data_IF_611568412232
#
_entry.id   IF_611568412232
#
_cell.length_a   1.000
_cell.length_b   1.000
_cell.length_c   1.000
_cell.angle_alpha   90.00
_cell.angle_beta   90.00
_cell.angle_gamma   90.00
#
_symmetry.space_group_name_H-M   'P 1'
#
loop_
_entity.id
_entity.type
_entity.pdbx_description
1 polymer ?
#
# COMPACT_ATOMS: atom_id res chain seq x y z
N UNK A 1 -0.80 -44.13 -24.14
CA UNK A 1 -1.66 -43.67 -24.94
C UNK A 1 -3.37 -44.99 -23.67
N UNK A 2 -3.23 -46.11 -23.84
CA UNK A 2 -4.69 -46.44 -23.22
C UNK A 2 -4.53 -46.53 -21.21
N UNK A 3 -3.14 -46.16 -20.59
CA UNK A 3 -3.24 -45.83 -19.25
C UNK A 3 -3.88 -44.62 -19.42
N UNK A 4 -3.64 -43.51 -19.69
CA UNK A 4 -4.58 -42.31 -19.52
C UNK A 4 -6.07 -42.42 -20.11
N UNK A 5 -6.33 -43.13 -20.54
CA UNK A 5 -7.74 -43.31 -21.16
C UNK A 5 -8.68 -44.12 -19.86
N UNK A 6 -7.71 -45.02 -19.61
CA UNK A 6 -8.64 -46.00 -18.59
C UNK A 6 -8.89 -44.95 -17.13
N UNK A 7 -7.58 -44.05 -16.99
CA UNK A 7 -7.51 -43.28 -15.69
C UNK A 7 -8.66 -42.40 -15.62
N UNK A 8 -9.25 -41.72 -16.81
CA UNK A 8 -10.44 -41.11 -17.00
C UNK A 8 -11.89 -42.10 -17.19
N UNK A 9 -11.67 -43.05 -17.57
CA UNK A 9 -13.07 -43.81 -17.54
C UNK A 9 -13.03 -43.54 -16.19
N UNK A 10 -11.91 -44.14 -14.97
CA UNK A 10 -11.94 -44.34 -13.87
C UNK A 10 -12.77 -43.38 -13.01
N UNK A 11 -12.00 -42.29 -13.18
CA UNK A 11 -12.54 -40.80 -12.66
C UNK A 11 -14.31 -40.62 -12.78
N UNK A 12 -14.65 -40.93 -13.96
CA UNK A 12 -15.79 -40.87 -14.34
C UNK A 12 -17.11 -41.88 -13.68
N UNK A 13 -16.50 -43.13 -13.27
CA UNK A 13 -17.43 -44.06 -13.28
C UNK A 13 -17.07 -44.04 -11.31
N UNK A 14 -16.19 -43.17 -10.82
CA UNK A 14 -16.74 -43.42 -9.09
C UNK A 14 -17.22 -41.38 -9.04
N UNK A 15 -18.24 -41.03 -9.36
CA UNK A 15 -18.65 -39.50 -9.60
C UNK A 15 -18.40 -38.56 -8.30
N UNK A 16 -19.03 -39.65 -6.92
CA UNK A 16 -19.45 -39.14 -5.99
C UNK A 16 -17.62 -38.90 -5.28
N UNK A 17 -16.68 -39.52 -5.00
CA UNK A 17 -15.22 -39.82 -4.57
C UNK A 17 -14.54 -38.52 -5.36
N UNK A 18 -14.02 -38.76 -6.70
CA UNK A 18 -14.28 -37.62 -7.79
C UNK A 18 -14.63 -36.41 -7.68
N UNK A 19 -15.51 -36.09 -7.17
CA UNK A 19 -16.25 -35.06 -7.19
C UNK A 19 -15.73 -34.47 -5.85
N UNK A 20 -15.58 -35.11 -4.48
CA UNK A 20 -15.24 -34.69 -3.36
C UNK A 20 -13.69 -34.24 -3.35
N UNK A 21 -12.39 -34.90 -3.94
CA UNK A 21 -11.60 -35.18 -4.00
C UNK A 21 -11.09 -33.22 -5.05
N UNK A 22 -12.07 -33.21 -6.31
CA UNK A 22 -12.20 -31.86 -6.83
C UNK A 22 -12.54 -30.96 -5.73
N UNK A 23 -13.47 -31.36 -5.31
CA UNK A 23 -13.81 -29.73 -4.42
C UNK A 23 -12.40 -29.68 -3.42
N UNK A 24 -12.38 -29.94 -3.10
CA UNK A 24 -11.31 -29.73 -2.14
C UNK A 24 -9.62 -29.22 -2.55
N UNK A 25 -9.54 -29.63 -4.00
CA UNK A 25 -8.40 -29.24 -4.57
C UNK A 25 -8.97 -27.50 -5.16
N UNK A 26 -10.02 -27.75 -5.98
CA UNK A 26 -10.67 -26.42 -5.87
C UNK A 26 -10.83 -25.45 -4.79
N UNK A 27 -11.37 -25.67 -3.78
CA UNK A 27 -11.56 -25.03 -2.42
C UNK A 27 -10.05 -24.17 -2.00
N UNK A 28 -8.82 -25.29 -2.10
CA UNK A 28 -7.40 -25.20 -1.99
C UNK A 28 -7.38 -24.35 -3.27
N UNK A 29 -7.57 -23.73 -4.31
CA UNK A 29 -7.07 -22.88 -5.25
C UNK A 29 -7.54 -21.99 -5.24
N UNK A 30 -8.96 -22.07 -4.87
CA UNK A 30 -9.91 -20.63 -4.12
C UNK A 30 -8.74 -19.74 -3.45
N UNK A 31 -8.72 -20.55 -2.63
CA UNK A 31 -8.16 -20.36 -1.22
C UNK A 31 -6.88 -19.57 -1.22
N UNK A 32 -5.90 -19.87 -1.80
CA UNK A 32 -4.28 -19.79 -2.35
C UNK A 32 -4.39 -18.24 -3.10
N UNK A 33 -5.24 -18.60 -4.64
CA UNK A 33 -5.18 -17.35 -5.08
C UNK A 33 -6.52 -16.10 -4.95
N UNK A 34 -6.65 -16.24 -3.79
CA UNK A 34 -7.29 -15.10 -3.35
C UNK A 34 -7.30 -14.18 -2.42
N UNK A 35 -6.22 -15.20 -1.36
CA UNK A 35 -5.30 -14.61 -0.68
C UNK A 35 -4.21 -14.23 -1.33
N UNK A 36 -3.54 -15.06 -2.09
CA UNK A 36 -2.60 -14.04 -3.25
C UNK A 36 -3.27 -12.91 -4.23
N UNK A 37 -4.02 -12.67 -4.56
CA UNK A 37 -4.25 -11.73 -5.23
C UNK A 37 -4.61 -10.29 -4.35
N UNK A 38 -5.34 -11.19 -3.11
CA UNK A 38 -5.25 -10.06 -1.66
C UNK A 38 -4.40 -9.35 -1.45
N UNK A 39 -3.00 -9.97 -1.43
CA UNK A 39 -1.98 -9.36 -1.23
C UNK A 39 -1.21 -8.92 -2.02
N UNK A 40 -1.17 -8.98 -3.29
CA UNK A 40 -0.80 -8.34 -4.46
C UNK A 40 -1.61 -6.85 -4.76
N UNK A 41 -3.05 -6.90 -4.17
CA UNK A 41 -3.61 -5.65 -4.28
C UNK A 41 -3.00 -4.69 -2.93
N UNK A 42 -2.75 -5.06 -1.56
CA UNK A 42 -1.98 -4.68 -0.82
C UNK A 42 -0.93 -3.90 -0.98
N UNK A 43 -0.01 -4.94 -1.94
CA UNK A 43 1.42 -4.97 -2.08
C UNK A 43 1.29 -2.98 -3.15
N UNK A 44 0.43 -3.82 -4.30
CA UNK A 44 0.02 -2.33 -5.17
C UNK A 44 -0.60 -1.18 -4.63
N UNK A 45 -1.17 -1.02 -3.38
CA UNK A 45 -2.27 0.12 -2.74
C UNK A 45 -0.77 0.83 -1.95
N UNK A 46 -0.40 0.24 -1.19
CA UNK A 46 0.84 0.40 -0.34
C UNK A 46 1.85 1.69 -1.66
N UNK A 47 2.31 0.76 -2.29
CA UNK A 47 3.49 1.00 -3.26
C UNK A 47 3.03 2.73 -3.71
N UNK A 48 1.77 2.70 -4.31
CA UNK A 48 1.10 3.68 -5.29
C UNK A 48 0.69 4.93 -4.11
N UNK A 49 0.43 4.61 -3.20
CA UNK A 49 0.17 5.54 -1.48
C UNK A 49 1.41 6.55 -1.55
N UNK A 50 2.52 5.21 -0.98
CA UNK A 50 3.87 5.98 -0.86
C UNK A 50 4.43 6.74 -1.68
N UNK A 51 4.25 6.20 -3.16
CA UNK A 51 4.99 6.88 -4.30
C UNK A 51 4.68 7.93 -4.81
N UNK A 52 2.84 8.34 -4.57
CA UNK A 52 2.31 9.62 -4.53
C UNK A 52 2.55 10.47 -3.53
N UNK A 53 2.99 9.71 -2.29
CA UNK A 53 3.55 10.83 -1.12
C UNK A 53 4.77 11.37 -0.86
N UNK A 54 5.79 10.46 -1.74
CA UNK A 54 7.39 10.70 -0.95
C UNK A 54 8.07 10.17 -2.64
N UNK A 55 7.36 9.82 -3.11
CA UNK A 55 8.47 9.38 -4.20
C UNK A 55 8.87 8.02 -4.20
N UNK A 56 9.60 7.54 -5.77
CA UNK A 56 10.12 6.56 -5.72
C UNK A 56 11.83 6.46 -4.62
N UNK A 57 12.60 7.80 -5.28
CA UNK A 57 13.68 8.23 -4.84
C UNK A 57 13.17 9.55 -3.91
N UNK A 58 14.17 9.89 -2.98
CA UNK A 58 14.45 11.28 -2.92
C UNK A 58 16.31 11.16 -2.71
N UNK A 59 16.55 12.47 -3.32
CA UNK A 59 17.90 13.37 -2.69
C UNK A 59 17.77 14.14 -1.49
N UNK A 60 18.75 13.63 -0.44
CA UNK A 60 18.70 14.16 0.36
C UNK A 60 19.99 14.21 1.19
N UNK A 61 20.12 15.15 2.28
CA UNK A 61 21.65 15.11 2.71
C UNK A 61 21.88 14.07 3.62
N UNK A 62 22.78 13.83 3.73
CA UNK A 62 23.16 12.14 4.30
C UNK A 62 22.33 12.07 5.40
N UNK A 63 22.94 12.99 6.20
CA UNK A 63 22.75 13.14 7.82
C UNK A 63 21.11 13.65 7.84
N UNK A 64 20.70 14.00 6.86
CA UNK A 64 19.10 14.36 7.55
C UNK A 64 18.39 13.60 7.49
N UNK A 65 18.30 12.13 7.57
CA UNK A 65 17.51 11.08 8.02
C UNK A 65 17.43 10.98 9.25
N UNK A 66 18.59 10.78 9.88
CA UNK A 66 19.22 10.68 11.50
C UNK A 66 18.96 11.40 12.30
N UNK A 67 19.58 12.98 11.86
CA UNK A 67 19.64 13.96 12.62
C UNK A 67 18.38 15.31 11.67
N UNK A 68 17.96 15.08 11.37
CA UNK A 68 17.51 16.56 10.20
C UNK A 68 16.17 17.19 10.48
N UNK A 69 15.21 16.32 11.23
CA UNK A 69 14.32 16.29 11.84
C UNK A 69 14.24 17.35 12.70
N UNK A 70 15.63 17.40 13.53
CA UNK A 70 15.96 18.04 14.75
C UNK A 70 16.54 19.43 14.61
N UNK A 71 17.18 19.54 12.93
CA UNK A 71 17.69 20.70 12.74
C UNK A 71 17.69 21.17 11.18
N UNK A 72 16.38 20.77 10.45
CA UNK A 72 16.11 20.85 8.92
C UNK A 72 17.12 22.01 8.01
N UNK A 73 17.34 23.20 8.86
CA UNK A 73 18.20 23.96 8.22
C UNK A 73 19.68 23.58 7.86
N UNK A 74 20.23 23.10 8.79
CA UNK A 74 21.45 22.51 8.62
C UNK A 74 22.02 21.49 7.87
N UNK A 75 20.71 20.38 7.82
CA UNK A 75 20.31 19.55 6.70
C UNK A 75 19.99 20.28 5.35
N UNK A 76 20.03 21.58 5.05
CA UNK A 76 19.03 21.60 3.44
C UNK A 76 20.52 21.69 2.18
N UNK A 77 19.40 21.46 1.50
CA UNK A 77 19.77 21.43 -0.12
C UNK A 77 19.32 22.67 -0.58
N UNK A 78 20.47 23.79 -0.67
CA UNK A 78 20.32 25.56 -0.87
C UNK A 78 20.45 25.24 -2.74
N UNK A 79 21.14 24.50 -3.42
CA UNK A 79 21.21 24.42 -5.01
C UNK A 79 20.50 23.61 -5.62
N UNK A 80 19.54 23.37 -5.01
CA UNK A 80 18.13 22.04 -5.72
C UNK A 80 17.73 22.36 -6.54
N UNK A 81 17.99 23.86 -7.10
CA UNK A 81 17.13 23.89 -8.60
C UNK A 81 18.44 23.43 -9.36
N UNK A 82 19.52 23.78 -9.32
CA UNK A 82 20.52 23.25 -10.00
C UNK A 82 20.73 22.07 -10.54
N UNK A 83 20.28 21.16 -9.30
CA UNK A 83 20.01 19.74 -9.34
C UNK A 83 19.00 19.44 -10.17
N UNK A 84 17.80 20.00 -9.91
CA UNK A 84 16.73 19.69 -10.47
C UNK A 84 16.65 19.68 -12.20
N UNK A 85 17.45 20.75 -12.54
CA UNK A 85 17.40 21.31 -13.77
C UNK A 85 18.44 20.49 -14.76
N UNK A 86 19.81 20.35 -13.87
CA UNK A 86 20.78 18.76 -14.11
C UNK A 86 19.60 17.37 -14.27
N UNK A 87 19.56 17.30 -13.86
CA UNK A 87 18.18 15.96 -13.80
C UNK A 87 17.33 16.02 -15.06
N UNK A 88 16.38 17.19 -15.22
CA UNK A 88 15.90 17.53 -16.26
C UNK A 88 16.39 17.34 -17.94
N UNK A 89 17.98 17.77 -17.61
CA UNK A 89 18.33 18.18 -18.85
C UNK A 89 19.51 16.56 -19.43
N UNK A 90 19.34 15.92 -18.62
CA UNK A 90 19.64 14.01 -18.75
C UNK A 90 18.31 13.66 -19.76
N UNK A 91 19.51 13.51 -20.66
CA UNK A 91 18.26 12.31 -22.28
C UNK A 91 17.53 11.17 -21.17
N UNK A 92 18.13 10.34 -20.88
CA UNK A 92 17.91 9.38 -20.05
C UNK A 92 17.06 9.47 -19.08
N UNK A 93 17.71 10.33 -18.08
CA UNK A 93 16.48 10.46 -16.76
C UNK A 93 15.51 11.23 -16.94
N UNK A 94 15.62 12.26 -18.20
CA UNK A 94 14.15 12.95 -18.54
C UNK A 94 12.78 12.02 -19.52
N UNK A 95 13.43 10.84 -19.70
CA UNK A 95 12.71 10.11 -20.08
C UNK A 95 11.90 8.74 -19.06
N UNK A 96 12.55 8.49 -18.29
CA UNK A 96 12.56 7.66 -16.57
C UNK A 96 11.50 8.56 -15.60
N UNK A 97 11.54 9.56 -15.86
CA UNK A 97 11.46 10.23 -14.50
C UNK A 97 9.96 11.27 -14.76
N UNK A 98 8.88 11.06 -14.33
CA UNK A 98 7.89 11.71 -14.40
C UNK A 98 7.82 12.79 -13.78
N UNK A 99 8.36 13.34 -12.58
CA UNK A 99 8.91 14.73 -11.72
C UNK A 99 9.67 14.63 -10.54
N UNK A 100 10.52 15.49 -10.65
CA UNK A 100 11.30 16.26 -9.54
C UNK A 100 10.64 17.27 -8.82
N UNK A 101 10.85 16.98 -7.69
CA UNK A 101 9.68 18.00 -7.12
C UNK A 101 10.74 18.13 -5.44
N UNK A 102 10.61 19.52 -5.43
CA UNK A 102 11.39 19.85 -3.90
C UNK A 102 10.50 19.82 -2.88
N UNK A 103 10.58 19.55 -2.27
CA UNK A 103 9.96 19.12 -0.26
C UNK A 103 10.67 19.71 0.27
N UNK A 104 9.94 20.90 1.46
CA UNK A 104 10.51 21.04 2.54
C UNK A 104 10.20 20.90 3.89
N UNK A 105 10.23 20.25 4.50
CA UNK A 105 9.26 19.50 6.14
C UNK A 105 9.93 20.54 7.41
N UNK A 106 9.68 20.98 7.99
CA UNK A 106 9.62 21.44 9.10
C UNK A 106 8.95 20.99 10.40
N UNK A 107 9.72 20.78 11.53
CA UNK A 107 8.54 20.79 12.93
C UNK A 107 8.20 22.22 13.42
N UNK A 108 6.87 22.45 13.54
CA UNK A 108 6.34 23.74 14.08
C UNK A 108 5.01 23.83 15.18
N UNK A 109 4.77 24.38 15.07
CA UNK A 109 3.48 24.62 16.00
C UNK A 109 2.38 25.47 15.31
N UNK A 110 1.08 24.86 14.85
CA UNK A 110 0.13 25.54 14.20
C UNK A 110 -0.99 26.14 15.52
N UNK A 111 -1.47 27.16 15.45
CA UNK A 111 -2.05 27.76 16.44
C UNK A 111 -3.55 28.61 16.31
N UNK A 112 -4.46 28.38 16.74
CA UNK A 112 -5.74 28.93 16.18
C UNK A 112 -5.88 29.96 17.39
N UNK A 113 -5.58 31.10 17.55
CA UNK A 113 -5.84 31.93 18.13
C UNK A 113 -7.50 32.95 18.67
N UNK A 114 -7.89 32.70 17.65
CA UNK A 114 -9.37 32.32 18.20
C UNK A 114 -9.82 31.57 19.19
N UNK A 115 -9.39 30.20 18.71
CA UNK A 115 -10.19 29.24 19.72
C UNK A 115 -9.21 29.12 20.98
N UNK A 116 -7.93 29.64 21.20
CA UNK A 116 -7.34 29.10 22.22
C UNK A 116 -6.25 28.57 22.53
N UNK A 117 -6.46 28.01 20.84
CA UNK A 117 -5.80 25.99 20.94
C UNK A 117 -4.38 26.31 19.76
N UNK A 118 -3.41 25.37 20.28
CA UNK A 118 -2.29 25.26 19.74
C UNK A 118 -2.04 24.20 19.67
N UNK A 119 -1.10 23.36 18.80
CA UNK A 119 -0.36 21.67 19.04
C UNK A 119 0.74 21.79 17.96
N UNK A 120 1.55 20.84 17.83
CA UNK A 120 2.91 20.64 17.34
C UNK A 120 2.67 20.15 16.16
N UNK A 121 2.87 20.37 15.19
CA UNK A 121 2.64 20.32 13.85
C UNK A 121 3.86 19.58 13.05
N UNK A 122 4.11 19.05 11.76
CA UNK A 122 4.61 18.37 10.96
C UNK A 122 4.34 19.16 9.33
N UNK A 123 5.41 20.12 8.57
CA UNK A 123 5.12 21.85 8.17
C UNK A 123 5.70 20.73 6.94
N UNK A 124 4.65 20.76 5.69
CA UNK A 124 5.00 20.29 4.55
C UNK A 124 5.38 21.56 3.83
N UNK A 125 6.19 22.10 3.50
CA UNK A 125 6.47 22.71 2.10
C UNK A 125 7.04 22.46 0.71
N UNK A 126 5.44 22.58 0.05
CA UNK A 126 5.11 21.80 -1.64
C UNK A 126 5.00 22.98 -2.20
N UNK A 127 5.58 22.51 -3.84
CA UNK A 127 5.00 22.91 -4.74
C UNK A 127 3.39 22.50 -4.96
N UNK A 128 2.16 23.15 -5.53
CA UNK A 128 1.56 22.81 -6.08
C UNK A 128 0.92 22.24 -7.37
N UNK A 129 1.96 22.14 -8.19
CA UNK A 129 1.96 21.76 -9.63
C UNK A 129 2.71 20.51 -9.46
N UNK A 130 3.79 20.57 -8.92
CA UNK A 130 4.27 19.06 -8.15
C UNK A 130 3.43 18.15 -7.53
N UNK A 131 2.58 18.64 -6.61
CA UNK A 131 1.77 17.72 -6.00
C UNK A 131 0.86 16.96 -6.72
N UNK A 132 0.17 17.79 -7.81
CA UNK A 132 -0.68 17.47 -8.58
C UNK A 132 -0.50 16.29 -9.44
N UNK A 133 1.10 16.21 -10.37
CA UNK A 133 1.74 15.50 -11.24
C UNK A 133 1.57 14.09 -9.82
N UNK A 134 2.26 14.54 -8.72
CA UNK A 134 2.27 12.97 -7.93
C UNK A 134 1.87 12.30 -7.87
N UNK A 135 0.11 13.17 -7.16
CA UNK A 135 -1.12 12.30 -6.91
C UNK A 135 -1.86 11.68 -7.94
N UNK A 136 -1.28 11.87 -9.32
CA UNK A 136 -2.01 11.35 -10.38
C UNK A 136 -1.36 10.06 -10.72
N UNK A 137 -0.05 9.69 -10.44
CA UNK A 137 0.57 8.20 -10.53
C UNK A 137 -0.29 7.13 -10.72
N UNK A 138 -0.35 6.26 -11.12
CA UNK A 138 -1.07 4.74 -11.52
C UNK A 138 -1.02 3.80 -11.52
N UNK A 139 0.54 3.42 -11.97
CA UNK A 139 0.87 1.97 -12.61
C UNK A 139 -0.13 1.14 -12.52
N UNK A 140 -0.41 0.57 -11.40
CA UNK A 140 -0.98 -0.56 -11.07
C UNK A 140 -2.57 -0.33 -11.47
N UNK A 141 -3.14 0.57 -11.99
CA UNK A 141 -4.33 1.28 -12.80
C UNK A 141 -5.58 0.48 -11.48
N UNK A 142 -5.07 1.22 -10.36
CA UNK A 142 -6.26 1.46 -8.82
C UNK A 142 -7.40 2.08 -8.77
N UNK A 143 -6.97 2.91 -10.12
CA UNK A 143 -8.06 3.78 -10.22
C UNK A 143 -8.50 4.90 -9.49
N UNK A 144 -9.32 6.37 -9.68
CA UNK A 144 -9.41 7.08 -8.57
C UNK A 144 -9.93 7.38 -7.42
N UNK A 145 -9.94 5.92 -6.99
CA UNK A 145 -11.22 6.06 -5.60
C UNK A 145 -9.48 5.85 -4.45
N UNK A 146 -8.62 5.53 -4.81
CA UNK A 146 -7.44 6.20 -4.03
C UNK A 146 -7.02 7.62 -4.04
N UNK A 147 -7.88 8.77 -2.74
CA UNK A 147 -7.34 9.97 -2.17
C UNK A 147 -7.24 10.74 -3.36
N UNK A 148 -8.13 11.30 -3.69
CA UNK A 148 -8.05 13.04 -4.32
C UNK A 148 -6.88 13.46 -3.80
N UNK A 149 -6.17 13.73 -3.59
CA UNK A 149 -5.42 15.07 -2.78
C UNK A 149 -5.90 16.17 -3.08
N UNK A 150 -6.42 17.04 -1.86
CA UNK A 150 -6.64 18.30 -1.96
C UNK A 150 -4.98 18.93 -1.99
N UNK A 151 -5.08 20.13 -3.18
CA UNK A 151 -3.99 20.79 -3.53
C UNK A 151 -4.00 22.11 -2.81
N UNK A 152 -3.09 22.96 -2.52
CA UNK A 152 -2.99 24.12 -1.67
C UNK A 152 -3.84 25.02 -3.41
N UNK A 153 -4.58 26.17 -2.96
CA UNK A 153 -4.63 27.20 -4.22
C UNK A 153 -3.67 27.67 -4.67
N UNK A 154 -3.26 27.82 -6.01
CA UNK A 154 -1.56 28.32 -5.91
C UNK A 154 -2.17 29.93 -6.13
N UNK A 155 -3.70 30.45 -6.33
CA UNK A 155 -3.88 31.68 -6.69
C UNK A 155 -3.80 32.66 -5.36
N UNK A 156 -3.77 31.28 -3.88
CA UNK A 156 -3.89 32.47 -2.47
C UNK A 156 -2.43 32.44 -2.15
N UNK A 157 -1.80 33.09 -2.08
CA UNK A 157 -0.09 33.00 -1.26
C UNK A 157 -0.29 32.43 -0.06
N UNK A 158 -0.72 32.97 0.71
CA UNK A 158 -1.14 32.17 2.17
C UNK A 158 -2.38 30.68 2.25
N UNK A 159 -2.49 30.03 1.33
CA UNK A 159 -3.38 28.85 1.22
C UNK A 159 -2.58 28.04 1.89
N UNK A 160 -3.01 26.98 2.40
CA UNK A 160 -2.44 25.86 3.11
C UNK A 160 -3.87 24.58 3.43
N UNK A 161 -3.32 23.41 3.44
CA UNK A 161 -4.50 22.10 3.72
C UNK A 161 -4.20 21.84 5.45
N UNK A 162 -4.56 21.30 5.87
CA UNK A 162 -4.97 20.55 7.33
C UNK A 162 -5.07 18.94 7.70
N UNK A 163 -4.11 18.30 8.21
CA UNK A 163 -5.34 16.84 8.08
C UNK A 163 -6.63 16.97 9.15
N UNK A 164 -7.75 15.99 8.57
CA UNK A 164 -9.05 15.75 9.41
C UNK A 164 -8.53 16.14 11.00
N UNK A 165 -7.82 15.15 11.74
CA UNK A 165 -7.56 15.51 13.10
C UNK A 165 -7.42 16.76 13.40
N UNK A 166 -6.32 17.09 12.65
CA UNK A 166 -5.73 18.18 13.13
C UNK A 166 -6.83 19.96 13.33
N UNK A 167 -7.41 19.81 12.21
CA UNK A 167 -8.91 20.25 11.86
C UNK A 167 -9.49 20.75 12.95
N UNK A 168 -10.27 19.68 13.82
CA UNK A 168 -11.12 18.90 14.81
C UNK A 168 -9.97 19.50 16.00
N UNK A 169 -8.59 19.27 16.06
CA UNK A 169 -8.05 19.64 17.30
C UNK A 169 -7.88 21.08 17.68
N UNK A 170 -7.73 21.71 16.23
CA UNK A 170 -7.79 23.58 16.53
C UNK A 170 -9.24 23.95 16.05
N UNK A 171 -9.99 23.42 16.30
CA UNK A 171 -11.22 23.19 16.42
C UNK A 171 -11.82 24.64 15.27
N UNK A 172 -11.23 24.11 14.23
CA UNK A 172 -11.58 25.22 12.72
C UNK A 172 -13.12 24.63 12.03
N UNK A 173 -13.91 23.69 12.23
CA UNK A 173 -14.81 23.09 12.20
C UNK A 173 -15.58 23.18 13.13
N UNK A 174 -15.86 24.29 14.11
CA UNK A 174 -16.99 24.34 15.16
C UNK A 174 -17.66 25.57 14.30
N UNK A 175 -18.94 25.76 14.01
CA UNK A 175 -20.17 26.67 13.70
C UNK A 175 -19.10 28.27 14.78
N UNK A 176 -18.95 29.48 14.32
CA UNK A 176 -18.80 30.59 15.30
C UNK A 176 -19.57 31.02 15.78
N UNK A 177 -20.80 30.17 16.06
CA UNK A 177 -22.32 30.87 16.86
C UNK A 177 -21.86 29.19 18.67
N UNK A 178 -20.61 28.87 18.48
CA UNK A 178 -20.68 28.31 19.78
C UNK A 178 -19.46 29.06 20.92
N UNK A 179 -18.82 29.92 19.85
CA UNK A 179 -17.92 30.27 20.72
C UNK A 179 -18.65 32.08 21.48
N UNK A 180 -19.45 32.28 21.01
CA UNK A 180 -20.48 33.42 21.24
C UNK A 180 -21.40 33.26 22.81
N UNK A 181 -21.15 32.00 23.05
CA UNK A 181 -22.27 31.25 24.42
C UNK A 181 -20.98 31.28 25.60
N UNK A 182 -19.73 31.29 25.31
CA UNK A 182 -18.93 31.48 27.04
C UNK A 182 -18.53 32.68 27.33
N UNK A 183 -18.37 33.82 26.01
CA UNK A 183 -18.43 34.92 26.21
C UNK A 183 -19.05 35.85 26.64
N UNK A 184 -20.52 35.44 27.21
CA UNK A 184 -21.57 35.75 28.14
C UNK A 184 -21.25 36.11 29.75
N UNK A 185 -20.44 35.73 29.97
CA UNK A 185 -19.59 35.98 31.48
C UNK A 185 -18.67 36.95 31.21
N UNK A 186 -17.67 36.87 30.11
CA UNK A 186 -17.44 38.48 30.26
C UNK A 186 -18.21 40.07 30.01
N UNK A 187 -19.27 39.81 28.97
CA UNK A 187 -19.94 41.10 28.82
C UNK A 187 -20.43 41.37 29.77
N UNK A 188 -20.88 40.49 31.22
CA UNK A 188 -21.37 41.11 32.76
C UNK A 188 -20.19 42.17 33.40
N UNK A 189 -18.94 42.55 32.86
CA UNK A 189 -17.89 43.25 33.56
C UNK A 189 -17.81 44.21 32.56
N UNK A 190 -18.02 44.56 31.62
CA UNK A 190 -17.60 45.55 30.38
C UNK A 190 -18.87 46.47 30.99
N UNK A 191 -20.17 46.13 30.98
CA UNK A 191 -21.21 47.20 31.59
C UNK A 191 -20.62 48.24 33.00
N UNK A 192 -19.57 48.46 33.16
CA UNK A 192 -19.06 49.30 34.49
C UNK A 192 -18.15 50.37 33.77
N UNK A 193 -17.50 50.18 32.25
CA UNK A 193 -16.47 50.52 31.62
C UNK A 193 -17.27 52.16 31.50
N UNK A 194 -16.37 53.03 31.68
CA UNK A 194 -16.51 54.57 30.99
C UNK A 194 -17.07 54.74 29.32
N UNK A 195 -17.77 55.26 28.71
CA UNK A 195 -18.56 55.64 27.72
C UNK A 195 -17.49 55.84 26.52
N UNK A 196 -16.22 56.53 26.92
CA UNK A 196 -15.16 56.48 26.05
C UNK A 196 -14.50 55.06 26.16
N UNK A 197 -14.08 54.34 26.80
CA UNK A 197 -13.36 53.65 26.70
C UNK A 197 -14.20 52.35 26.20
N UNK A 198 -15.55 52.10 26.31
CA UNK A 198 -16.45 51.53 25.44
C UNK A 198 -16.47 51.54 24.26
N UNK A 199 -16.62 53.08 23.49
CA UNK A 199 -16.50 53.50 22.23
C UNK A 199 -15.02 52.75 21.41
N UNK A 200 -13.85 53.07 22.41
CA UNK A 200 -12.62 52.58 21.73
C UNK A 200 -12.03 51.03 21.27
N UNK A 201 -12.97 50.27 22.33
CA UNK A 201 -13.36 49.11 21.82
C UNK A 201 -13.99 48.81 21.03
N UNK A 202 -15.44 49.24 20.83
CA UNK A 202 -16.08 48.93 19.61
C UNK A 202 -15.25 49.47 18.54
N UNK A 203 -15.31 50.86 17.90
CA UNK A 203 -13.74 51.17 17.04
C UNK A 203 -12.68 50.27 16.64
N UNK A 204 -12.05 49.48 17.74
CA UNK A 204 -11.04 48.63 17.83
C UNK A 204 -11.59 46.90 16.98
N UNK A 205 -12.62 47.04 17.56
CA UNK A 205 -13.72 46.15 16.91
C UNK A 205 -14.19 46.37 15.29
N UNK A 206 -14.48 47.38 14.79
CA UNK A 206 -14.94 47.66 13.70
C UNK A 206 -14.19 47.50 12.87
N UNK A 207 -12.74 47.79 13.22
CA UNK A 207 -11.42 48.44 11.84
C UNK A 207 -11.11 46.71 12.04
N UNK A 208 -11.56 45.34 12.58
CA UNK A 208 -11.46 43.93 12.08
C UNK A 208 -12.59 43.78 11.65
N UNK A 209 -13.15 43.44 10.89
CA UNK A 209 -13.78 42.94 9.63
C UNK A 209 -13.11 41.77 9.81
N UNK A 210 -13.86 40.52 10.49
CA UNK A 210 -13.11 39.25 9.93
C UNK A 210 -13.34 38.73 9.09
N UNK A 211 -12.41 38.43 7.89
CA UNK A 211 -11.83 37.83 6.83
C UNK A 211 -12.67 36.71 6.81
N UNK A 212 -13.95 36.37 5.99
CA UNK A 212 -14.11 34.81 6.41
C UNK A 212 -13.68 33.16 6.20
N UNK A 213 -11.96 33.85 6.78
CA UNK A 213 -11.16 32.66 6.19
C UNK A 213 -11.15 31.76 7.65
N UNK A 214 -11.00 30.90 7.33
CA UNK A 214 -10.62 29.67 8.49
C UNK A 214 -8.93 30.57 8.48
N UNK A 215 -8.41 30.79 9.78
CA UNK A 215 -7.10 31.10 9.57
C UNK A 215 -6.20 30.63 10.74
N UNK A 216 -5.07 30.01 10.30
CA UNK A 216 -4.10 29.86 11.86
C UNK A 216 -2.74 30.59 11.29
N UNK A 217 -1.74 30.11 12.88
CA UNK A 217 -0.57 30.57 12.85
C UNK A 217 0.72 29.66 13.38
N UNK A 218 1.47 29.96 11.80
CA UNK A 218 2.48 28.20 11.99
C UNK A 218 3.74 29.48 12.59
N UNK A 219 4.40 28.26 13.79
CA UNK A 219 5.57 29.07 14.26
C UNK A 219 6.57 27.47 14.13
N UNK A 220 7.35 28.19 13.72
CA UNK A 220 9.21 27.46 13.69
C UNK A 220 10.11 28.40 14.19
N UNK A 221 11.07 27.37 14.63
CA UNK A 221 12.37 27.99 15.04
C UNK A 221 13.31 28.49 13.59
N UNK A 222 13.80 29.38 13.77
CA UNK A 222 14.50 29.91 12.74
C UNK A 222 16.01 29.60 12.98
N UNK A 223 17.05 29.77 11.67
CA UNK A 223 18.59 29.41 12.00
C UNK A 223 19.07 29.85 13.75
N UNK A 224 18.48 31.45 13.51
CA UNK A 224 19.51 32.13 14.77
C UNK A 224 18.42 31.84 15.83
N UNK A 225 17.32 30.68 15.84
CA UNK A 225 16.92 30.30 17.40
C UNK A 225 15.70 31.41 17.62
N UNK A 226 15.50 32.50 16.97
CA UNK A 226 14.09 33.33 17.07
C UNK A 226 13.48 32.57 16.18
N UNK A 227 11.71 32.45 16.92
CA UNK A 227 10.57 32.37 16.38
C UNK A 227 10.25 32.95 15.00
N UNK A 228 9.67 32.08 13.95
CA UNK A 228 9.49 32.81 12.66
C UNK A 228 7.91 32.36 12.93
N UNK A 229 6.84 33.71 12.45
CA UNK A 229 5.58 33.46 12.31
C UNK A 229 4.96 33.41 11.23
N UNK A 230 4.14 32.28 10.77
CA UNK A 230 3.27 32.58 8.99
C UNK A 230 2.29 32.78 9.57
N UNK A 231 1.37 33.30 8.60
CA UNK A 231 -0.17 32.96 8.82
C UNK A 231 -0.43 32.39 7.64
N UNK A 232 -1.95 31.63 8.19
CA UNK A 232 -1.71 30.63 7.06
C UNK A 232 -3.62 30.35 6.94
N UNK A 233 -3.55 30.86 5.63
CA UNK A 233 -5.70 30.65 5.24
C UNK A 233 -5.86 28.99 5.06
N UNK A 234 -7.04 28.23 5.52
CA UNK A 234 -7.00 27.19 5.94
C UNK A 234 -8.02 26.94 4.27
N UNK A 235 -7.69 26.43 3.42
CA UNK A 235 -8.61 26.42 2.46
C UNK A 235 -9.18 25.07 1.78
N UNK A 236 -8.53 23.95 2.79
CA UNK A 236 -9.01 22.82 2.66
C UNK A 236 -8.61 21.55 3.54
N UNK A 237 -8.97 20.73 3.40
CA UNK A 237 -8.87 19.49 4.65
C UNK A 237 -7.91 17.88 3.88
N UNK A 238 -6.87 17.56 3.98
CA UNK A 238 -6.31 16.60 3.47
C UNK A 238 -6.35 15.62 4.49
N UNK A 239 -6.69 14.62 4.55
CA UNK A 239 -7.27 13.60 5.21
C UNK A 239 -5.71 12.74 5.07
N UNK A 240 -4.92 12.34 6.38
CA UNK A 240 -3.70 11.58 6.16
C UNK A 240 -4.04 9.81 6.44
N UNK A 241 -3.85 9.01 5.91
CA UNK A 241 -3.59 7.66 6.37
C UNK A 241 -3.62 7.14 7.60
N UNK A 242 -2.70 7.60 8.23
CA UNK A 242 -2.43 7.30 9.59
C UNK A 242 -2.87 8.56 10.75
N UNK A 243 -4.12 8.24 11.69
CA UNK A 243 -4.68 8.92 12.58
C UNK A 243 -3.12 10.02 13.30
N UNK A 244 -2.11 9.58 13.46
CA UNK A 244 -1.17 10.19 14.33
C UNK A 244 -0.48 11.39 13.43
N UNK A 245 -0.33 11.14 12.25
CA UNK A 245 0.33 12.17 11.10
C UNK A 245 -0.99 12.82 10.51
N UNK A 246 -2.07 12.73 10.63
CA UNK A 246 -3.18 13.59 10.53
C UNK A 246 -4.04 14.49 11.57
N UNK A 247 -3.32 14.29 12.79
CA UNK A 247 -3.65 15.18 13.75
C UNK A 247 -2.37 15.81 13.87
N UNK A 248 -1.43 15.58 12.66
CA UNK A 248 0.03 16.79 13.29
C UNK A 248 -0.07 17.19 12.13
N UNK A 249 -0.94 16.88 10.25
CA UNK A 249 -0.41 17.47 8.78
C UNK A 249 -0.73 19.02 8.66
N UNK A 250 0.18 19.65 8.23
CA UNK A 250 -0.25 20.84 7.44
C UNK A 250 0.50 21.19 6.52
N UNK A 251 0.30 21.43 5.61
CA UNK A 251 0.57 21.26 3.82
C UNK A 251 0.65 23.06 3.62
N UNK A 252 1.96 23.34 3.23
CA UNK A 252 1.43 24.76 2.73
C UNK A 252 2.68 25.31 1.66
N UNK A 253 2.34 26.19 0.88
CA UNK A 253 2.96 26.36 -0.61
C UNK A 253 4.72 26.47 0.40
N UNK A 254 5.73 25.96 -0.95
CA UNK A 254 6.95 25.66 -0.46
C UNK A 254 7.76 27.57 -0.10
N UNK A 255 7.18 28.18 -0.75
CA UNK A 255 7.89 29.67 -0.48
C UNK A 255 7.51 30.25 0.73
N UNK A 256 5.93 29.47 1.40
CA UNK A 256 5.68 29.90 2.30
C UNK A 256 6.73 28.85 3.31
N UNK A 257 6.79 28.06 3.59
CA UNK A 257 7.61 27.24 4.10
C UNK A 257 8.87 27.58 4.26
N UNK A 258 9.63 27.77 3.17
CA UNK A 258 10.76 28.29 3.39
C UNK A 258 11.02 29.77 4.42
N UNK A 259 10.22 30.62 4.01
CA UNK A 259 9.76 31.97 4.66
C UNK A 259 10.17 31.94 5.78
N UNK A 260 9.00 30.67 6.19
CA UNK A 260 9.11 30.60 7.82
C UNK A 260 10.32 29.83 8.77
N UNK A 261 11.30 29.04 7.70
CA UNK A 261 12.60 28.68 8.12
C UNK A 261 13.12 29.54 8.09
N UNK A 262 13.84 30.52 6.66
CA UNK A 262 14.95 31.00 6.45
C UNK A 262 14.44 32.60 6.79
N UNK A 263 13.39 32.66 6.79
CA UNK A 263 13.01 34.46 6.89
C UNK A 263 13.16 34.80 5.29
N UNK A 264 14.35 35.81 5.63
CA UNK A 264 14.83 36.61 4.28
C UNK A 264 16.42 35.97 4.05
N UNK A 265 17.01 34.94 4.18
CA UNK A 265 17.92 34.23 4.22
C UNK A 265 18.04 33.19 2.71
N UNK A 266 18.65 32.48 2.68
CA UNK A 266 19.24 31.54 1.68
C UNK A 266 17.99 30.27 1.78
N UNK A 267 17.24 30.15 0.59
CA UNK A 267 16.37 29.15 0.72
C UNK A 267 17.17 27.84 0.32
N UNK A 268 16.42 26.85 1.16
CA UNK A 268 16.56 25.72 0.67
C UNK A 268 15.66 24.68 0.92
N UNK A 269 16.21 23.40 0.52
CA UNK A 269 15.13 22.45 0.74
C UNK A 269 15.06 20.71 1.71
N UNK A 270 14.45 20.13 1.81
CA UNK A 270 15.05 18.91 2.86
C UNK A 270 15.07 17.62 1.98
N UNK A 271 14.68 18.12 0.85
CA UNK A 271 14.56 16.71 -0.22
C UNK A 271 14.22 16.78 -1.52
N UNK A 272 14.27 16.05 -2.53
CA UNK A 272 14.29 16.35 -3.87
C UNK A 272 13.62 15.00 -4.23
N UNK A 273 12.24 15.36 -4.31
CA UNK A 273 11.38 13.85 -4.46
C UNK A 273 11.58 13.60 -5.83
N UNK A 274 12.00 12.08 -6.00
CA UNK A 274 11.54 11.89 -7.47
C UNK A 274 10.64 10.62 -7.83
N UNK A 275 9.66 10.83 -9.31
CA UNK A 275 8.73 9.81 -9.31
C UNK A 275 8.94 9.67 -10.55
N UNK A 276 9.15 8.21 -10.87
CA UNK A 276 9.39 7.40 -11.94
C UNK A 276 8.17 7.25 -12.57
N UNK A 277 7.81 7.15 -14.27
CA UNK A 277 7.09 6.37 -14.72
C UNK A 277 6.61 4.86 -14.49
N UNK A 278 7.91 3.85 -14.14
CA UNK A 278 7.64 2.88 -13.65
C UNK A 278 8.88 2.38 -12.40
N UNK A 279 8.00 1.60 -11.63
CA UNK A 279 8.86 1.20 -10.52
C UNK A 279 10.02 0.14 -10.65
N UNK A 280 10.13 -0.36 -11.67
CA UNK A 280 11.51 -0.90 -12.14
C UNK A 280 12.63 -0.40 -12.20
N UNK A 281 12.24 0.80 -12.68
CA UNK A 281 13.12 2.04 -13.07
C UNK A 281 13.94 2.56 -11.67
N UNK A 282 13.73 2.27 -10.77
CA UNK A 282 14.35 2.48 -9.75
C UNK A 282 15.57 2.22 -9.33
N UNK A 283 16.72 1.09 -10.00
CA UNK A 283 17.93 0.92 -9.39
C UNK A 283 18.79 1.33 -11.12
N UNK A 284 17.84 1.69 -11.94
CA UNK A 284 18.83 2.38 -13.36
C UNK A 284 18.99 4.15 -13.14
N UNK A 285 17.15 4.27 -12.63
CA UNK A 285 17.71 5.64 -12.23
C UNK A 285 18.28 6.14 -10.68
N UNK A 286 18.37 5.40 -9.91
CA UNK A 286 19.53 5.68 -8.87
C UNK A 286 21.71 5.51 -9.49
N UNK A 287 21.33 4.14 -10.24
CA UNK A 287 23.03 4.06 -10.91
C UNK A 287 23.35 5.49 -11.58
N UNK A 288 22.08 5.89 -12.59
CA UNK A 288 22.33 7.37 -13.35
C UNK A 288 22.50 8.47 -12.60
N UNK A 289 21.83 8.45 -11.30
CA UNK A 289 21.72 9.70 -10.27
C UNK A 289 23.24 9.98 -10.26
N UNK A 290 23.71 8.91 -9.68
CA UNK A 290 25.05 8.73 -8.67
C UNK A 290 26.16 9.26 -10.09
N UNK A 291 26.01 9.23 -11.30
CA UNK A 291 27.42 9.54 -12.55
C UNK A 291 26.98 11.33 -11.89
N UNK A 292 25.91 11.70 -12.00
CA UNK A 292 24.98 12.82 -12.27
C UNK A 292 26.14 14.18 -11.28
N UNK A 293 27.09 14.87 -12.54
CA UNK A 293 28.12 15.79 -11.92
C UNK A 293 27.55 16.82 -10.45
N UNK A 294 26.22 17.31 -11.00
CA UNK A 294 25.77 18.31 -9.80
C UNK A 294 25.49 17.64 -9.07
N UNK A 295 25.54 16.14 -8.39
CA UNK A 295 25.13 15.09 -7.43
C UNK A 295 26.57 15.13 -6.60
N UNK A 296 27.41 15.06 -7.36
CA UNK A 296 28.95 14.33 -7.08
C UNK A 296 30.14 15.84 -6.71
N UNK A 297 29.63 17.22 -7.41
CA UNK A 297 29.99 17.96 -7.28
C UNK A 297 29.12 19.05 -5.92
N UNK A 298 28.47 18.23 -5.31
CA UNK A 298 27.06 19.56 -4.34
C UNK A 298 28.38 19.57 -3.17
N UNK A 299 28.11 21.01 -2.63
CA UNK A 299 28.58 21.99 -1.28
C UNK A 299 28.14 20.77 -0.36
N UNK A 300 27.56 19.64 -0.24
CA UNK A 300 27.20 19.20 0.94
C UNK A 300 26.74 17.61 1.06
N UNK A 301 26.90 16.70 1.37
CA UNK A 301 26.93 15.86 1.35
C UNK A 301 25.90 14.80 0.65
N UNK A 302 24.95 14.54 -0.52
CA UNK A 302 23.89 14.22 -0.94
C UNK A 302 24.10 12.47 -0.55
N UNK A 303 23.00 12.15 -0.34
CA UNK A 303 22.04 10.56 -0.61
C UNK A 303 21.15 10.35 -1.37
N UNK A 304 21.12 9.31 -2.07
CA UNK A 304 19.50 9.25 -2.80
C UNK A 304 19.15 7.63 -2.06
N UNK A 305 18.20 7.83 -1.34
CA UNK A 305 17.06 6.82 -0.55
C UNK A 305 16.06 6.79 -1.33
N UNK A 306 15.88 5.64 -1.60
CA UNK A 306 13.96 4.60 -2.20
C UNK A 306 13.22 4.97 -0.48
N UNK A 307 12.03 4.89 -1.14
CA UNK A 307 10.66 4.76 -0.81
C UNK A 307 10.49 3.69 0.79
N UNK A 308 11.64 2.51 0.29
CA UNK A 308 11.10 1.65 1.43
C UNK A 308 12.69 1.31 2.30
N UNK A 309 13.76 2.42 1.84
CA UNK A 309 14.40 2.91 3.19
C UNK A 309 13.87 4.15 3.67
N UNK A 310 13.25 4.83 3.31
CA UNK A 310 12.77 6.33 4.37
C UNK A 310 11.34 5.62 4.72
N UNK A 311 10.35 4.43 4.55
CA UNK A 311 9.49 4.28 5.36
C UNK A 311 9.82 2.62 5.30
N UNK A 312 10.46 2.22 6.61
CA UNK A 312 10.47 0.92 6.94
C UNK A 312 9.89 -0.09 7.27
N UNK A 313 8.28 0.50 7.86
CA UNK A 313 6.78 0.00 8.00
C UNK A 313 6.41 -0.59 6.93
N UNK A 314 6.15 0.08 5.32
CA UNK A 314 6.26 -0.36 4.10
C UNK A 314 6.74 -1.76 4.07
N UNK A 315 8.39 -2.07 4.50
CA UNK A 315 8.58 -3.34 4.20
C UNK A 315 7.95 -4.53 4.95
N UNK A 316 7.75 -4.00 6.50
CA UNK A 316 6.93 -5.05 7.55
C UNK A 316 5.94 -5.29 7.36
N UNK A 317 5.20 -4.56 6.75
CA UNK A 317 3.59 -4.88 6.09
C UNK A 317 3.80 -6.07 5.37
N UNK A 318 4.68 -5.83 4.31
CA UNK A 318 4.61 -7.17 3.57
C UNK A 318 5.84 -7.99 3.85
N UNK A 319 6.09 -8.30 4.60
CA UNK A 319 6.73 -9.19 5.15
C UNK A 319 6.34 -9.99 6.05
N UNK A 320 5.29 -9.67 7.05
CA UNK A 320 3.88 -9.88 7.51
C UNK A 320 2.96 -10.55 6.93
N UNK A 321 2.41 -10.02 5.81
CA UNK A 321 1.45 -10.14 4.75
C UNK A 321 2.10 -12.38 3.81
N UNK A 322 3.52 -11.56 3.72
CA UNK A 322 3.79 -12.88 3.26
C UNK A 322 4.18 -14.04 3.59
N UNK A 323 4.44 -13.32 5.72
CA UNK A 323 4.22 -14.64 5.90
C UNK A 323 3.17 -15.55 6.60
N UNK A 324 1.89 -14.67 6.60
CA UNK A 324 0.60 -14.89 6.67
C UNK A 324 0.27 -16.00 5.43
N UNK A 325 0.73 -15.62 4.10
CA UNK A 325 0.65 -16.50 2.90
C UNK A 325 1.00 -17.98 2.98
N UNK A 326 2.37 -17.43 3.18
CA UNK A 326 3.23 -18.68 3.51
C UNK A 326 2.39 -19.81 4.72
N UNK A 327 2.32 -19.30 5.52
CA UNK A 327 1.43 -19.69 6.81
C UNK A 327 0.46 -20.61 6.40
N UNK A 328 -0.64 -20.00 5.15
CA UNK A 328 -1.71 -20.27 5.08
C UNK A 328 -1.55 -21.72 3.72
N UNK A 329 -0.78 -20.81 2.73
CA UNK A 329 -0.43 -21.79 1.89
C UNK A 329 -0.07 -23.22 1.92
N UNK A 330 0.54 -23.63 3.28
CA UNK A 330 1.49 -24.61 4.09
C UNK A 330 0.25 -25.56 4.78
N UNK A 331 -0.81 -24.99 5.23
CA UNK A 331 -1.92 -25.39 5.70
C UNK A 331 -2.87 -26.20 4.89
N UNK A 332 -3.12 -25.38 3.61
CA UNK A 332 -4.15 -25.50 2.52
C UNK A 332 -3.22 -26.87 1.76
N UNK A 333 -1.69 -27.09 1.56
CA UNK A 333 -1.32 -27.62 0.94
C UNK A 333 -1.16 -29.12 1.52
N UNK A 334 -1.02 -29.14 2.53
CA UNK A 334 -1.27 -30.30 4.05
C UNK A 334 -2.51 -30.85 3.69
N UNK A 335 -3.78 -30.22 3.95
CA UNK A 335 -5.14 -30.85 3.78
C UNK A 335 -5.32 -31.21 2.24
N UNK A 336 -5.22 -30.43 1.10
CA UNK A 336 -4.78 -31.16 0.26
C UNK A 336 -4.27 -32.54 -0.02
N UNK A 337 -3.05 -32.58 0.46
CA UNK A 337 -2.17 -34.12 0.30
C UNK A 337 -2.94 -35.06 1.04
N UNK A 338 -3.10 -34.96 2.32
CA UNK A 338 -4.34 -35.39 3.25
C UNK A 338 -5.17 -35.78 2.51
N UNK A 339 -5.79 -35.48 1.57
CA UNK A 339 -7.35 -35.86 1.27
C UNK A 339 -7.01 -36.32 -0.13
N UNK A 340 -6.24 -35.94 -1.04
CA UNK A 340 -5.96 -36.68 -2.20
C UNK A 340 -5.06 -38.05 -1.79
N UNK A 341 -4.39 -38.20 -0.84
CA UNK A 341 -3.62 -39.54 -0.49
C UNK A 341 -4.30 -40.66 -0.12
N UNK A 342 -5.56 -39.74 1.10
CA UNK A 342 -6.71 -40.61 1.34
C UNK A 342 -7.63 -41.13 0.09
N UNK A 343 -8.23 -40.58 -0.24
CA UNK A 343 -9.01 -40.93 -1.88
C UNK A 343 -8.47 -41.80 -2.47
N UNK A 344 -6.90 -41.22 -2.69
CA UNK A 344 -6.17 -42.68 -3.52
C UNK A 344 -6.19 -43.75 -3.16
N UNK A 345 -5.37 -43.82 -1.71
CA UNK A 345 -5.75 -45.15 -0.49
C UNK A 345 -6.99 -45.73 -0.73
N UNK A 346 -8.11 -45.06 -0.70
CA UNK A 346 -9.22 -46.23 -0.82
C UNK A 346 -9.76 -46.53 -2.30
N UNK A 347 -9.83 -45.57 -3.31
CA UNK A 347 -9.17 -46.22 -4.56
C UNK A 347 -8.68 -47.46 -4.75
N UNK A 348 -7.50 -47.57 -4.40
CA UNK A 348 -6.34 -48.76 -4.48
C UNK A 348 -7.53 -49.89 -3.39
N UNK A 349 -7.97 -49.77 -2.17
CA UNK A 349 -8.62 -50.78 -2.01
C UNK A 349 -9.75 -51.45 -2.15
N UNK A 350 -10.93 -50.41 -2.62
CA UNK A 350 -11.82 -50.88 -3.13
C UNK A 350 -11.65 -51.85 -4.52
N UNK A 351 -10.75 -51.40 -5.35
CA UNK A 351 -10.24 -52.10 -7.04
C UNK A 351 -9.30 -53.26 -6.60
N UNK A 352 -8.91 -53.63 -5.47
CA UNK A 352 -7.91 -54.53 -5.11
C UNK A 352 -8.33 -55.79 -6.13
N UNK A 353 -9.79 -56.32 -6.63
CA UNK A 353 -9.88 -57.52 -7.27
C UNK A 353 -9.60 -56.96 -8.91
N UNK A 354 -10.14 -56.05 -9.10
CA UNK A 354 -9.83 -55.31 -10.56
C UNK A 354 -8.11 -55.34 -10.82
N UNK A 355 -7.05 -54.28 -9.45
CA UNK A 355 -5.91 -54.81 -10.00
C UNK A 355 -5.18 -56.12 -10.36
N UNK A 356 -5.76 -57.08 -9.21
CA UNK A 356 -5.64 -58.48 -8.98
C UNK A 356 -5.60 -59.28 -10.60
N UNK A 357 -7.38 -58.80 -11.14
CA UNK A 357 -7.45 -59.54 -12.59
C UNK A 357 -6.78 -58.75 -13.45
N UNK A 358 -6.41 -57.32 -13.89
CA UNK A 358 -5.33 -57.18 -14.76
C UNK A 358 -4.09 -57.21 -15.10
N UNK A 359 -3.55 -57.66 -13.77
CA UNK A 359 -1.96 -58.69 -13.37
C UNK A 359 -1.85 -59.71 -13.68
N UNK A 360 -3.22 -60.87 -13.54
CA UNK A 360 -3.57 -61.93 -14.16
C UNK A 360 -3.06 -62.05 -15.50
N UNK A 361 -3.94 -61.26 -16.15
CA UNK A 361 -4.36 -60.83 -17.65
C UNK A 361 -2.82 -60.47 -18.15
N UNK A 362 -1.83 -59.96 -17.39
CA UNK A 362 -0.48 -59.57 -17.69
C UNK A 362 0.41 -58.14 -17.72
N UNK A 363 -0.77 -57.27 -17.48
CA UNK A 363 -0.30 -56.15 -17.05
C UNK A 363 1.02 -55.58 -15.85
N UNK A 364 1.68 -55.08 -16.29
CA UNK A 364 3.01 -54.57 -14.89
C UNK A 364 2.77 -54.03 -14.18
N UNK A 365 3.66 -54.40 -12.92
CA UNK A 365 3.66 -53.29 -11.77
C UNK A 365 3.70 -51.66 -12.36
N UNK A 366 4.13 -51.52 -13.04
CA UNK A 366 4.49 -49.69 -13.63
C UNK A 366 3.50 -49.49 -14.10
N UNK A 367 2.59 -50.27 -15.12
CA UNK A 367 1.57 -50.16 -15.77
C UNK A 367 0.59 -49.69 -14.53
N UNK A 368 0.05 -50.58 -13.81
CA UNK A 368 -0.88 -49.96 -12.29
C UNK A 368 0.07 -48.88 -11.73
N UNK A 369 0.72 -48.66 -11.43
CA UNK A 369 1.30 -47.46 -10.83
C UNK A 369 1.21 -46.37 -12.11
N UNK A 370 1.24 -46.14 -12.98
CA UNK A 370 1.33 -44.99 -13.89
C UNK A 370 -0.49 -45.10 -14.32
N UNK A 371 -1.21 -46.05 -14.02
CA UNK A 371 -2.61 -45.46 -13.81
C UNK A 371 -3.14 -44.70 -12.94
N UNK A 372 -2.75 -45.21 -11.73
CA UNK A 372 -2.92 -44.34 -10.15
C UNK A 372 -2.11 -42.93 -10.41
N UNK A 373 -0.89 -42.88 -10.90
CA UNK A 373 -0.53 -41.70 -11.04
C UNK A 373 -1.13 -40.85 -12.17
N UNK A 374 -1.85 -41.69 -13.26
CA UNK A 374 -1.99 -40.39 -14.00
C UNK A 374 -3.60 -40.10 -13.56
N UNK A 375 -4.11 -40.61 -12.64
CA UNK A 375 -5.36 -40.29 -12.21
C UNK A 375 -5.45 -39.31 -11.36
N UNK A 376 -4.28 -39.40 -10.19
CA UNK A 376 -3.36 -38.23 -9.56
C UNK A 376 -3.37 -36.94 -10.62
N UNK A 377 -2.88 -37.14 -11.63
CA UNK A 377 -2.53 -35.84 -12.63
C UNK A 377 -4.00 -35.21 -12.98
N UNK A 378 -4.50 -36.40 -13.29
CA UNK A 378 -5.59 -35.46 -14.24
C UNK A 378 -6.44 -35.00 -12.84
N UNK A 379 -6.53 -35.35 -12.22
CA UNK A 379 -7.29 -34.65 -10.45
C UNK A 379 -6.76 -33.34 -10.12
N UNK A 380 -5.64 -33.65 -10.09
CA UNK A 380 -4.50 -31.85 -10.18
C UNK A 380 -5.22 -31.15 -11.22
N UNK A 381 -4.78 -31.71 -12.88
CA UNK A 381 -4.98 -30.80 -13.43
C UNK A 381 -6.58 -30.20 -13.63
N UNK A 382 -7.43 -30.81 -14.03
CA UNK A 382 -9.14 -30.84 -13.82
C UNK A 382 -9.29 -29.31 -12.78
N UNK A 383 -9.04 -30.30 -10.98
CA UNK A 383 -9.78 -29.61 -9.90
C UNK A 383 -8.33 -27.73 -10.07
N UNK A 384 -6.88 -27.92 -10.47
CA UNK A 384 -6.64 -26.76 -10.71
C UNK A 384 -7.28 -25.77 -11.64
N UNK A 385 -7.39 -26.06 -12.89
CA UNK A 385 -8.27 -25.62 -13.81
C UNK A 385 -9.63 -24.61 -13.31
N UNK A 386 -10.05 -25.90 -13.26
CA UNK A 386 -11.56 -25.32 -12.05
C UNK A 386 -11.50 -24.25 -11.05
N UNK A 387 -10.42 -24.59 -10.09
CA UNK A 387 -10.14 -23.55 -9.03
C UNK A 387 -9.67 -22.38 -9.44
N UNK A 388 -9.00 -22.18 -10.60
CA UNK A 388 -8.48 -20.70 -11.04
C UNK A 388 -9.44 -20.20 -12.03
N UNK A 389 -10.39 -21.18 -12.64
CA UNK A 389 -11.80 -20.27 -13.10
C UNK A 389 -12.83 -19.74 -11.83
N UNK A 390 -12.93 -20.89 -10.64
CA UNK A 390 -13.72 -20.34 -9.77
C UNK A 390 -13.18 -19.63 -8.67
N UNK A 391 -11.94 -19.08 -8.83
CA UNK A 391 -11.01 -17.78 -8.11
C UNK A 391 -11.46 -16.96 -9.08
N UNK A 392 -10.61 -16.83 -10.30
CA UNK A 392 -11.60 -15.85 -11.19
C UNK A 392 -12.97 -14.95 -11.03
N UNK A 393 -13.77 -16.31 -10.89
CA UNK A 393 -14.99 -15.65 -10.89
C UNK A 393 -15.56 -14.82 -9.93
N UNK A 394 -15.25 -15.57 -7.94
CA UNK A 394 -15.32 -14.99 -6.78
C UNK A 394 -15.00 -13.56 -6.76
N UNK A 395 -13.39 -13.32 -7.35
CA UNK A 395 -12.11 -12.58 -7.43
C UNK A 395 -13.52 -11.11 -7.49
N UNK A 396 -14.00 -11.66 -9.04
CA UNK A 396 -14.65 -10.55 -10.21
C UNK A 396 -15.97 -10.20 -8.98
N UNK A 397 -16.76 -10.79 -8.01
CA UNK A 397 -18.02 -10.76 -7.39
C UNK A 397 -17.33 -9.62 -6.43
N UNK A 398 -16.70 -10.25 -5.74
CA UNK A 398 -16.02 -9.16 -4.55
C UNK A 398 -15.72 -8.04 -5.00
N UNK A 399 -15.09 -7.95 -6.22
CA UNK A 399 -14.42 -6.61 -6.88
C UNK A 399 -15.76 -5.41 -7.56
N UNK A 400 -16.72 -6.30 -7.55
CA UNK A 400 -18.10 -5.76 -8.07
C UNK A 400 -19.02 -5.59 -6.85
N UNK A 401 -18.22 -5.70 -5.83
CA UNK A 401 -19.50 -5.32 -4.49
C UNK A 401 -18.87 -4.45 -3.91
N UNK A 402 -18.04 -3.81 -4.05
CA UNK A 402 -17.29 -3.06 -3.43
C UNK A 402 -17.38 -3.12 -1.94
N UNK A 403 -16.72 -4.36 -1.54
CA UNK A 403 -16.15 -4.20 -0.45
C UNK A 403 -15.28 -3.46 0.31
N UNK A 404 -15.77 -2.93 1.19
CA UNK A 404 -14.65 -2.08 2.53
C UNK A 404 -14.09 -2.43 3.63
N UNK A 405 -13.20 -2.59 4.09
CA UNK A 405 -12.54 -2.80 5.47
C UNK A 405 -11.86 -1.41 6.25
N UNK A 406 -12.16 -1.16 6.72
CA UNK A 406 -11.42 -0.29 7.79
C UNK A 406 -10.31 -0.36 8.84
N UNK A 407 -9.10 -0.84 8.32
CA UNK A 407 -8.02 -0.83 9.31
C UNK A 407 -7.43 -0.06 10.82
N UNK A 408 -7.51 -1.18 11.88
CA UNK A 408 -7.32 -0.03 13.14
C UNK A 408 -6.17 1.10 13.15
N UNK A 409 -6.76 2.00 13.32
CA UNK A 409 -5.80 3.50 12.81
C UNK A 409 -5.63 4.20 11.51
N UNK A 410 -6.45 3.64 10.77
CA UNK A 410 -6.49 4.11 9.69
C UNK A 410 -7.99 5.14 9.60
N UNK A 411 -8.42 6.37 9.03
CA UNK A 411 -9.53 6.59 9.07
C UNK A 411 -10.06 6.57 8.05
N UNK A 412 -9.85 5.99 6.71
CA UNK A 412 -10.36 5.97 5.82
C UNK A 412 -10.76 4.51 5.37
N UNK A 413 -12.08 4.14 5.06
CA UNK A 413 -12.08 2.70 4.51
C UNK A 413 -11.66 2.54 3.19
N UNK A 414 -10.94 1.44 3.48
CA UNK A 414 -9.84 0.59 2.25
C UNK A 414 -10.72 -0.10 1.08
N UNK A 415 -11.04 -0.19 0.29
CA UNK A 415 -11.76 -1.21 -0.82
C UNK A 415 -11.15 -2.18 -1.06
N UNK A 416 -11.80 -3.60 -0.19
CA UNK A 416 -11.08 -5.02 -0.62
C UNK A 416 -11.15 -5.04 -2.20
N UNK A 417 -10.14 -4.92 -2.70
CA UNK A 417 -9.52 -5.56 -4.42
C UNK A 417 -8.86 -7.21 -4.19
N UNK A 418 -9.45 -7.70 -5.30
CA UNK A 418 -8.19 -9.02 -5.33
C UNK A 418 -7.61 -8.86 -6.95
N UNK A 419 -6.62 -8.60 -6.74
CA UNK A 419 -5.83 -8.92 -8.09
C UNK A 419 -5.26 -10.36 -8.91
N UNK A 420 -6.25 -11.26 -9.42
CA UNK A 420 -5.84 -12.38 -10.03
C UNK A 420 -5.43 -12.30 -11.54
N UNK A 421 -6.19 -11.32 -12.29
CA UNK A 421 -6.02 -11.48 -13.44
C UNK A 421 -5.01 -10.55 -13.86
N UNK A 422 -4.50 -11.34 -14.72
CA UNK A 422 -3.22 -10.10 -15.34
C UNK A 422 -1.62 -10.88 -14.22
N UNK A 423 -1.94 -11.62 -13.12
CA UNK A 423 -1.16 -11.95 -12.55
C UNK A 423 -0.97 -13.67 -12.86
N UNK A 424 0.41 -13.61 -14.36
CA UNK A 424 0.24 -15.11 -14.70
C UNK A 424 1.43 -15.85 -13.83
N UNK A 425 2.06 -15.41 -13.07
CA UNK A 425 3.44 -15.83 -12.42
C UNK A 425 2.42 -16.56 -11.19
N UNK A 426 1.73 -15.72 -10.45
CA UNK A 426 1.41 -16.61 -9.32
C UNK A 426 0.27 -17.33 -9.89
N UNK A 427 -0.48 -17.55 -10.84
CA UNK A 427 -1.60 -18.48 -11.07
C UNK A 427 -0.67 -19.58 -11.81
N UNK A 428 0.01 -19.48 -12.57
CA UNK A 428 1.57 -20.35 -12.74
C UNK A 428 1.75 -21.28 -11.37
N UNK A 429 2.21 -20.44 -10.81
CA UNK A 429 2.71 -21.23 -9.12
C UNK A 429 1.87 -21.88 -8.61
N UNK A 430 0.32 -21.41 -8.39
CA UNK A 430 -0.51 -22.07 -7.51
C UNK A 430 -0.82 -23.60 -8.55
N UNK A 431 -0.80 -23.30 -9.81
CA UNK A 431 -1.21 -24.41 -10.34
C UNK A 431 -0.06 -25.39 -10.76
N UNK A 432 1.37 -24.80 -10.40
CA UNK A 432 2.22 -26.25 -10.42
C UNK A 432 2.39 -26.66 -8.77
N UNK A 433 2.14 -25.86 -7.95
CA UNK A 433 1.77 -26.20 -6.91
C UNK A 433 1.27 -27.58 -6.28
N UNK A 434 -0.04 -27.33 -6.83
CA UNK A 434 -1.27 -28.01 -6.81
C UNK A 434 -1.05 -29.43 -7.16
N UNK A 435 -0.66 -29.57 -8.90
CA UNK A 435 -0.12 -30.54 -9.33
C UNK A 435 1.23 -30.81 -8.96
N UNK A 436 2.15 -30.68 -7.93
CA UNK A 436 3.25 -31.35 -7.30
C UNK A 436 2.36 -31.63 -6.43
N UNK A 437 1.88 -31.76 -5.42
CA UNK A 437 0.85 -31.89 -5.01
C UNK A 437 0.03 -33.29 -5.07
N UNK A 438 -0.74 -33.25 -6.11
CA UNK A 438 -1.99 -34.28 -6.65
C UNK A 438 -0.68 -35.23 -7.04
N UNK A 439 0.77 -35.32 -7.58
CA UNK A 439 1.68 -36.13 -8.13
C UNK A 439 2.20 -36.69 -6.66
N UNK A 440 2.61 -35.96 -5.85
CA UNK A 440 3.74 -36.10 -4.61
C UNK A 440 2.19 -37.57 -3.63
N UNK A 441 0.86 -37.13 -3.49
CA UNK A 441 -0.76 -37.88 -2.62
C UNK A 441 -0.32 -39.07 -3.26
N UNK A 442 -0.38 -38.91 -4.53
CA UNK A 442 -0.91 -39.95 -5.41
C UNK A 442 0.22 -41.49 -5.81
N UNK A 443 1.61 -40.72 -5.44
CA UNK A 443 2.82 -41.56 -5.34
C UNK A 443 2.51 -42.40 -4.67
N UNK A 444 2.43 -42.61 -3.26
CA UNK A 444 2.56 -44.13 -1.99
C UNK A 444 1.33 -44.64 -1.99
N UNK A 445 0.18 -44.41 -2.14
CA UNK A 445 -1.30 -45.34 -3.01
C UNK A 445 -0.57 -45.57 -4.28
N UNK A 446 -0.07 -45.29 -4.94
CA UNK A 446 0.22 -45.87 -6.60
C UNK A 446 0.99 -47.02 -6.58
N UNK A 447 1.84 -47.10 -5.57
CA UNK A 447 2.62 -47.73 -5.48
C UNK A 447 2.64 -48.92 -4.38
N UNK A 448 1.94 -48.55 -3.44
CA UNK A 448 0.90 -49.76 -2.81
C UNK A 448 0.10 -50.16 -3.40
N UNK A 449 -0.62 -49.87 -4.74
CA UNK A 449 -1.54 -50.77 -5.60
C UNK A 449 -1.00 -51.54 -6.32
N UNK A 450 0.28 -51.06 -7.18
CA UNK A 450 1.34 -51.94 -7.56
C UNK A 450 2.11 -53.34 -7.28
N UNK A 451 2.04 -53.52 -5.35
CA UNK A 451 2.44 -53.92 -4.90
C UNK A 451 1.65 -55.51 -4.53
N UNK A 452 0.12 -54.86 -4.47
CA UNK A 452 -0.51 -56.11 -4.15
C UNK A 452 -0.26 -57.93 -5.15
N UNK A 453 -0.50 -58.28 -4.43
CA UNK A 453 0.24 -59.74 -4.69
C UNK A 453 -1.30 -60.17 -5.72
N UNK A 454 -1.37 -61.19 -6.49
CA UNK A 454 -2.61 -61.65 -7.20
C UNK A 454 -2.69 -62.53 -6.45
N UNK A 455 -2.45 -63.40 -5.85
CA UNK A 455 -3.34 -64.26 -5.05
C UNK A 455 -4.50 -63.81 -4.06
N UNK A 456 -3.68 -62.78 -3.40
CA UNK A 456 -4.00 -61.67 -2.23
C UNK A 456 -5.49 -61.63 -2.63
N UNK A 457 -5.34 -60.17 -3.92
CA UNK A 457 -6.29 -59.85 -4.59
C UNK A 457 -7.40 -60.15 -5.31
N UNK A 458 -6.92 -61.62 -5.60
CA UNK A 458 -8.43 -62.65 -5.75
C UNK A 458 -8.81 -63.60 -5.02
N UNK A 459 -8.46 -63.48 -3.79
CA UNK A 459 -8.89 -63.83 -2.53
C UNK A 459 -9.54 -63.34 -1.27
N UNK A 460 -9.86 -61.66 -2.07
CA UNK A 460 -10.74 -60.92 -1.44
C UNK A 460 -11.85 -60.49 -1.96
N UNK A 461 -12.54 -61.37 -0.64
CA UNK A 461 -14.46 -61.20 -1.50
C UNK A 461 -14.36 -60.40 0.07
#
# INVERSE_FOLDING_TARGET
MQTFKLALRNLLRNRRRTCSTLCAIIIGAISILLFGGYNHSIEYSLRTTFVRDIGHLQIQHRDYFSEGMANPQKYSIHNYQEIIDAISADPELSKMINISAPILLINGIASNYSAGTSRPVLIYGTESDSQKILGQWDEYQLGKGINTRNIPDKSVPDAGLTGKGLSRLLKLDEPEDTVSADNSRENNEAESLPDDLAQLVQDTRSERKPDSGKYIELLAASAGGAPNIVRMKVTGIQPQAARELDDNYVNVHLSQAQQLLYGNGDRGVTAIVLQLNHSDQIDEVRERLQQLPALTSADVPLVILDFTQLQPLYNQILAMFGKLFNFLLVIILCITLFTIGNTMSMAVLERTTEIGTLRAVGLKQRDIRNLFLNEGILLGVIGSVAGVASALLVAAVINISGLTWQPPGVIAPIPVRIKIWGEFVMIASVVGTLMVAAVVSSWWPSRRAANVSIVEALRYI
#
